data_IF_254997575072
#
_entry.id   IF_254997575072
#
_cell.length_a   1.000
_cell.length_b   1.000
_cell.length_c   1.000
_cell.angle_alpha   90.00
_cell.angle_beta   90.00
_cell.angle_gamma   90.00
#
_symmetry.space_group_name_H-M   'P 1'
#
loop_
_entity.id
_entity.type
_entity.pdbx_description
1 polymer ?
#
# COMPACT_ATOMS: atom_id res chain seq x y z
N UNK A 1 19.44 -5.68 -3.46
CA UNK A 1 18.77 -4.47 -3.68
C UNK A 1 17.06 -5.23 -4.25
N UNK A 2 16.24 -5.06 -4.10
CA UNK A 2 15.09 -5.51 -4.52
C UNK A 2 14.82 -4.87 -6.48
N UNK A 3 14.70 -5.62 -6.92
CA UNK A 3 14.64 -5.56 -8.84
C UNK A 3 13.48 -5.32 -9.15
N UNK A 4 12.35 -5.96 -8.35
CA UNK A 4 11.11 -6.92 -8.66
C UNK A 4 10.16 -5.58 -8.51
N UNK A 5 9.08 -5.19 -9.37
CA UNK A 5 7.90 -4.19 -9.04
C UNK A 5 6.46 -4.46 -9.61
N UNK A 6 6.06 -3.84 -9.04
CA UNK A 6 4.36 -4.35 -9.00
C UNK A 6 4.11 -3.35 -9.96
N UNK A 7 3.43 -3.62 -11.37
CA UNK A 7 2.60 -2.74 -12.58
C UNK A 7 1.27 -2.68 -12.00
N UNK A 8 0.43 -1.81 -11.79
CA UNK A 8 -0.63 -1.58 -11.39
C UNK A 8 -1.53 -1.01 -12.90
N UNK A 9 -2.32 -1.78 -13.61
CA UNK A 9 -2.97 -1.18 -14.81
C UNK A 9 -4.30 -0.26 -14.35
N UNK A 10 -4.72 0.93 -13.88
CA UNK A 10 -5.46 1.56 -13.54
C UNK A 10 -6.78 1.27 -14.94
N UNK A 11 -6.72 1.21 -15.79
CA UNK A 11 -7.64 1.61 -16.74
C UNK A 11 -8.00 -0.29 -16.55
N UNK A 12 -7.35 -1.37 -16.16
CA UNK A 12 -8.19 -2.37 -16.50
C UNK A 12 -8.56 -2.74 -14.50
N UNK A 13 -8.15 -2.08 -13.61
CA UNK A 13 -8.75 -2.61 -12.38
C UNK A 13 -9.98 -1.93 -12.16
N UNK A 14 -11.00 -3.32 -11.92
CA UNK A 14 -11.93 -2.89 -11.27
C UNK A 14 -12.74 -3.04 -9.95
N UNK A 15 -11.97 -3.09 -9.20
CA UNK A 15 -11.78 -2.53 -7.27
C UNK A 15 -13.02 -4.33 -7.10
N UNK A 16 -12.33 -5.48 -8.05
CA UNK A 16 -13.24 -6.51 -7.11
C UNK A 16 -12.47 -7.27 -6.05
N UNK A 17 -11.53 -6.46 -5.49
CA UNK A 17 -10.57 -6.96 -4.21
C UNK A 17 -9.99 -7.96 -4.00
N UNK A 18 -9.81 -9.16 -5.25
CA UNK A 18 -9.44 -10.42 -5.40
C UNK A 18 -7.76 -10.10 -4.74
N UNK A 19 -6.74 -9.12 -5.04
CA UNK A 19 -5.53 -8.87 -4.73
C UNK A 19 -5.49 -9.03 -3.07
N UNK A 20 -6.29 -8.04 -2.41
CA UNK A 20 -6.73 -8.12 -0.74
C UNK A 20 -6.42 -9.45 -0.49
N UNK A 21 -7.87 -9.91 -0.85
CA UNK A 21 -7.82 -11.34 -0.26
C UNK A 21 -7.02 -12.11 -0.88
N UNK A 22 -5.89 -11.98 -1.90
CA UNK A 22 -5.24 -13.32 -2.07
C UNK A 22 -3.89 -13.12 -0.86
N UNK A 23 -3.71 -12.20 -0.72
CA UNK A 23 -2.92 -11.21 0.03
C UNK A 23 -2.80 -11.67 1.53
N UNK A 24 -4.54 -11.52 2.07
CA UNK A 24 -4.92 -12.08 3.29
C UNK A 24 -4.47 -13.88 3.32
N UNK A 25 -4.88 -14.66 2.64
CA UNK A 25 -4.95 -16.19 2.36
C UNK A 25 -3.57 -16.39 2.34
N UNK A 26 -2.96 -15.78 1.38
CA UNK A 26 -1.32 -16.19 1.54
C UNK A 26 -0.77 -16.15 2.74
N UNK A 27 -0.64 -14.98 2.95
CA UNK A 27 -0.20 -14.50 4.30
C UNK A 27 -0.68 -14.42 5.64
N UNK A 28 -1.51 -15.04 5.78
CA UNK A 28 -1.85 -15.24 6.99
C UNK A 28 -2.39 -13.50 7.67
N UNK A 29 -2.81 -12.55 7.35
CA UNK A 29 -2.85 -11.62 7.62
C UNK A 29 -4.19 -11.36 8.49
N UNK A 30 -4.66 -11.40 9.87
CA UNK A 30 -5.44 -11.31 11.44
C UNK A 30 -6.65 -10.30 10.39
N UNK A 31 -7.77 -10.49 10.61
CA UNK A 31 -8.61 -9.70 10.70
C UNK A 31 -8.94 -8.47 10.70
N UNK A 32 -9.04 -7.23 10.18
CA UNK A 32 -8.91 -5.82 10.71
C UNK A 32 -7.63 -5.08 9.77
N UNK A 33 -6.65 -5.59 9.11
CA UNK A 33 -5.97 -5.86 9.44
C UNK A 33 -5.31 -6.06 7.55
N UNK A 34 -4.68 -4.80 6.85
CA UNK A 34 -4.91 -5.13 5.82
C UNK A 34 -3.35 -4.84 5.08
N UNK A 35 -2.33 -5.57 4.41
CA UNK A 35 -1.33 -5.39 3.56
C UNK A 35 -1.32 -4.21 2.38
N UNK A 36 -2.06 -4.86 1.70
CA UNK A 36 -2.80 -4.46 0.63
C UNK A 36 -3.62 -3.86 0.75
N UNK A 37 -4.34 -2.41 -0.08
CA UNK A 37 -5.76 -2.01 0.35
C UNK A 37 -5.77 -1.54 -1.50
N UNK A 38 -7.01 -1.31 -1.71
CA UNK A 38 -7.44 -1.02 -2.94
C UNK A 38 -8.95 0.48 -2.62
N UNK A 39 -8.19 1.64 -2.80
CA UNK A 39 -9.16 2.78 -2.62
C UNK A 39 -9.53 2.99 -3.62
N UNK A 40 -11.34 3.55 -3.35
CA UNK A 40 -11.98 4.16 -4.75
C UNK A 40 -11.46 5.56 -4.75
N UNK A 41 -10.70 6.22 -6.02
CA UNK A 41 -10.80 7.81 -6.53
C UNK A 41 -11.71 7.96 -6.95
N UNK A 42 -12.71 8.91 -6.40
CA UNK A 42 -13.46 9.56 -7.31
C UNK A 42 -14.95 9.63 -6.49
N UNK A 43 -16.21 9.44 -6.99
CA UNK A 43 -16.35 9.84 -8.76
C UNK A 43 -16.35 11.61 -8.50
N UNK A 44 -15.53 11.58 -9.15
CA UNK A 44 -15.12 13.18 -9.27
C UNK A 44 -15.39 13.95 -10.97
N UNK A 45 -15.65 15.36 -11.12
CA UNK A 45 -15.71 15.86 -12.54
C UNK A 45 -14.12 16.14 -13.09
N UNK A 46 -14.26 15.59 -14.25
CA UNK A 46 -12.69 15.94 -15.35
C UNK A 46 -12.36 17.37 -15.22
N UNK A 47 -10.95 17.85 -15.24
CA UNK A 47 -10.88 18.79 -15.55
C UNK A 47 -11.56 19.59 -16.89
N UNK A 48 -12.04 20.21 -16.59
CA UNK A 48 -12.67 21.23 -17.74
C UNK A 48 -14.33 21.12 -17.95
N UNK A 49 -14.89 19.50 -16.99
CA UNK A 49 -16.28 19.47 -17.24
C UNK A 49 -17.34 20.22 -17.75
N UNK A 50 -17.68 20.03 -18.50
CA UNK A 50 -19.41 21.32 -19.06
C UNK A 50 -20.62 20.35 -18.50
N UNK A 51 -20.92 18.93 -18.10
CA UNK A 51 -21.95 18.31 -17.47
C UNK A 51 -21.55 17.41 -16.60
N UNK A 52 -22.51 17.30 -15.91
CA UNK A 52 -22.08 15.85 -14.72
C UNK A 52 -22.72 14.47 -15.15
N UNK A 53 -22.18 14.32 -16.48
CA UNK A 53 -22.13 13.03 -17.41
C UNK A 53 -20.22 12.92 -17.28
N UNK A 54 -19.26 14.04 -17.26
CA UNK A 54 -17.70 13.94 -17.57
C UNK A 54 -17.19 13.98 -15.65
N UNK A 55 -17.54 12.72 -15.28
CA UNK A 55 -17.03 12.24 -14.33
C UNK A 55 -16.02 10.70 -14.08
N UNK A 56 -14.98 11.60 -13.64
CA UNK A 56 -13.93 9.93 -13.67
C UNK A 56 -14.13 9.44 -12.53
N UNK A 57 -13.97 8.02 -12.17
CA UNK A 57 -13.63 6.86 -11.06
C UNK A 57 -12.37 6.64 -11.51
N UNK A 58 -11.47 5.60 -10.69
CA UNK A 58 -11.15 4.54 -10.70
C UNK A 58 -10.28 3.98 -9.16
N UNK A 59 -10.06 2.60 -9.20
CA UNK A 59 -9.51 1.90 -8.09
C UNK A 59 -8.46 1.81 -8.24
N UNK A 60 -7.26 2.12 -7.19
CA UNK A 60 -5.83 2.29 -7.18
C UNK A 60 -5.44 1.51 -5.96
N UNK A 61 -5.22 0.31 -6.41
CA UNK A 61 -4.69 -0.89 -4.82
C UNK A 61 -3.49 0.13 -4.95
N UNK A 62 -3.16 -0.40 -3.39
CA UNK A 62 -1.65 0.58 -2.69
C UNK A 62 -1.28 -0.41 -2.11
N UNK A 63 0.18 -0.48 -1.73
CA UNK A 63 0.86 -1.38 -1.21
C UNK A 63 2.14 -0.66 -0.39
N UNK A 64 2.92 -1.03 0.51
CA UNK A 64 4.00 -0.71 0.44
C UNK A 64 5.24 -0.67 -0.55
N UNK A 65 6.15 0.31 -0.62
CA UNK A 65 6.63 0.72 -1.79
C UNK A 65 7.98 0.10 -1.89
N UNK A 66 8.22 -0.63 -0.86
CA UNK A 66 9.83 -0.91 -0.33
C UNK A 66 10.77 0.18 -0.76
N UNK A 67 10.89 1.24 -0.32
CA UNK A 67 11.81 2.54 -0.76
C UNK A 67 12.98 1.90 -0.39
N UNK A 68 14.23 2.71 -1.42
CA UNK A 68 15.70 2.54 -1.19
C UNK A 68 16.11 3.26 -0.16
N UNK A 69 15.42 4.72 0.21
CA UNK A 69 15.66 5.05 1.07
C UNK A 69 14.50 5.19 2.14
N UNK A 70 14.26 4.14 3.08
CA UNK A 70 13.03 4.15 3.74
C UNK A 70 12.84 5.31 5.00
N UNK A 71 11.97 6.12 5.58
CA UNK A 71 12.01 6.75 6.30
C UNK A 71 11.06 6.25 7.28
N UNK A 72 10.61 5.20 7.15
CA UNK A 72 9.92 4.79 8.37
C UNK A 72 10.56 3.56 9.24
N UNK A 73 11.65 3.26 8.59
CA UNK A 73 13.11 2.61 9.28
C UNK A 73 14.08 3.48 10.06
N UNK A 74 13.65 4.82 9.48
CA UNK A 74 15.02 5.82 10.17
C UNK A 74 14.45 6.27 11.43
N UNK A 75 13.04 6.31 11.57
CA UNK A 75 12.05 6.40 12.84
C UNK A 75 11.69 5.43 13.42
N UNK A 76 11.95 4.75 13.42
CA UNK A 76 11.85 3.71 14.28
C UNK A 76 12.38 3.32 15.39
N UNK A 77 11.92 3.74 16.71
CA UNK A 77 12.52 3.67 18.50
C UNK A 77 13.28 2.34 18.32
N UNK A 78 12.19 1.08 17.97
CA UNK A 78 12.79 -0.13 18.65
C UNK A 78 13.50 -0.79 17.58
N UNK A 79 13.76 -0.30 16.19
CA UNK A 79 14.05 -0.41 15.17
C UNK A 79 13.41 -2.59 14.74
N UNK A 80 12.50 -2.24 14.55
CA UNK A 80 11.37 -3.11 14.31
C UNK A 80 11.43 -2.97 12.46
N UNK A 81 11.03 -1.52 12.22
CA UNK A 81 11.11 -1.60 11.10
C UNK A 81 12.70 -1.93 10.34
N UNK A 82 12.76 -2.55 9.48
CA UNK A 82 14.33 -2.58 8.63
C UNK A 82 14.43 -3.11 7.55
N UNK A 83 15.27 -2.78 6.78
CA UNK A 83 15.58 -3.43 5.20
C UNK A 83 16.36 -4.93 5.14
N UNK A 84 15.56 -5.43 4.34
CA UNK A 84 16.93 -7.16 4.54
C UNK A 84 17.62 -7.21 3.19
N UNK A 85 18.63 -8.66 3.45
CA UNK A 85 19.23 -8.42 2.45
C UNK A 85 18.97 -8.17 1.01
N UNK A 86 17.81 -8.79 0.72
CA UNK A 86 16.92 -8.50 -0.81
C UNK A 86 16.13 -7.14 -0.86
N UNK A 87 16.43 -6.28 0.10
CA UNK A 87 16.01 -4.80 -0.32
C UNK A 87 14.82 -4.77 -0.18
N UNK A 88 13.90 -5.48 0.59
CA UNK A 88 12.50 -5.58 1.08
C UNK A 88 12.53 -4.49 2.50
N UNK A 89 11.76 -3.88 2.90
CA UNK A 89 11.41 -3.02 3.91
C UNK A 89 10.01 -4.14 4.62
N UNK A 90 10.92 -4.37 6.27
CA UNK A 90 10.01 -5.70 6.75
C UNK A 90 9.43 -5.17 8.21
N UNK A 91 8.97 -5.30 8.91
CA UNK A 91 8.41 -4.73 10.16
C UNK A 91 8.70 -6.21 11.36
N UNK A 92 9.50 -6.47 12.21
CA UNK A 92 9.33 -7.70 12.99
C UNK A 92 8.89 -7.43 14.50
N UNK A 93 7.61 -7.65 14.31
CA UNK A 93 6.82 -8.05 14.96
C UNK A 93 6.47 -8.01 16.41
N UNK A 94 8.33 -8.89 16.69
CA UNK A 94 8.24 -8.74 18.23
C UNK A 94 8.66 -7.70 18.68
N UNK A 95 9.35 -6.77 17.97
CA UNK A 95 10.14 -5.97 18.29
C UNK A 95 9.45 -4.46 17.90
N UNK A 96 8.28 -4.00 17.76
CA UNK A 96 7.07 -3.18 17.10
C UNK A 96 6.31 -3.29 18.36
N UNK A 97 6.38 -1.51 19.21
CA UNK A 97 5.74 -1.37 20.03
C UNK A 97 4.15 -0.25 19.95
N UNK A 98 4.09 -0.28 18.26
CA UNK A 98 2.69 0.05 17.80
C UNK A 98 2.37 1.56 17.70
N UNK A 99 3.50 2.46 18.17
CA UNK A 99 3.90 3.84 18.11
C UNK A 99 3.31 4.75 17.03
N UNK A 100 2.97 4.04 15.71
CA UNK A 100 2.63 4.92 14.98
C UNK A 100 3.94 5.66 14.36
N UNK A 101 5.27 5.77 14.49
CA UNK A 101 6.03 6.48 14.06
C UNK A 101 6.42 6.38 12.69
N UNK A 102 6.49 5.60 12.16
CA UNK A 102 6.53 4.99 10.69
C UNK A 102 5.07 5.33 9.72
N UNK A 103 4.26 5.19 10.40
CA UNK A 103 2.69 5.79 9.85
C UNK A 103 2.56 7.03 9.71
N UNK A 104 3.68 7.69 9.89
CA UNK A 104 3.93 9.87 10.14
C UNK A 104 4.72 9.81 9.10
N UNK A 105 5.62 9.29 9.06
CA UNK A 105 7.24 8.90 8.62
C UNK A 105 6.79 9.34 6.99
#
# INVERSE_FOLDING_TARGET
MATNAIVTDLNRCVGCLACMVACKAVNNVPIGSYWNKVLRIGPSLKPGATSAHDVEMYYLPVQCQHCENPECVKVCPTQASHVTEDGTVQIDKSKCIGCQFCAMA
#
